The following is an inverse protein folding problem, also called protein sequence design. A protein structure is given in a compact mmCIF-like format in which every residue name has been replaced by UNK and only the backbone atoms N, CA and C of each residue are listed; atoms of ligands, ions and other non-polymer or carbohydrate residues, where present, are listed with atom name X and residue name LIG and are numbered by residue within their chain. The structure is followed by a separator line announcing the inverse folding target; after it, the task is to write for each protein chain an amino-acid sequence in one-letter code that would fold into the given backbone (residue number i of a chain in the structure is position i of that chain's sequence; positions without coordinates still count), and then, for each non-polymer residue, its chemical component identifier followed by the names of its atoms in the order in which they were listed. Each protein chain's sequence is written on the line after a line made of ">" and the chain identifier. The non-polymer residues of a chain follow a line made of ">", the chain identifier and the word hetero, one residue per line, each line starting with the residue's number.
data_IF_472223296481
#
_entry.id   IF_472223296481
#
_cell.length_a   1.000
_cell.length_b   1.000
_cell.length_c   1.000
_cell.angle_alpha   90.00
_cell.angle_beta   90.00
_cell.angle_gamma   90.00
#
_symmetry.space_group_name_H-M   'P 1'
#
loop_
_entity.id
_entity.type
_entity.pdbx_description
1 polymer ?
#
# COMPACT_ATOMS: atom_id res chain seq x y z
N UNK A 1 -6.26 -12.06 79.94
CA UNK A 1 -4.90 -12.16 80.46
C UNK A 1 -4.80 -12.15 78.88
N UNK A 2 -3.85 -11.07 78.07
CA UNK A 2 -4.15 -10.41 76.93
C UNK A 2 -3.21 -11.51 75.63
N UNK A 3 -3.53 -11.52 74.54
CA UNK A 3 -2.76 -12.37 73.56
C UNK A 3 -2.83 -11.43 72.50
N UNK A 4 -1.51 -10.56 71.95
CA UNK A 4 -1.45 -9.89 70.99
C UNK A 4 -0.68 -10.88 69.73
N UNK A 5 -2.04 -10.44 68.65
CA UNK A 5 -1.54 -10.98 67.36
C UNK A 5 -1.05 -9.48 66.52
N UNK A 6 0.28 -10.22 66.45
CA UNK A 6 1.46 -9.34 64.91
C UNK A 6 0.35 -9.53 63.55
N UNK A 7 0.14 -8.59 63.43
CA UNK A 7 -0.03 -8.42 61.86
C UNK A 7 1.35 -8.14 61.29
N UNK A 8 1.52 -8.83 60.37
CA UNK A 8 2.72 -9.21 59.38
C UNK A 8 2.32 -8.41 57.92
N UNK A 9 2.71 -7.26 58.01
CA UNK A 9 2.53 -6.48 56.33
C UNK A 9 3.34 -6.99 55.36
N UNK A 10 2.95 -7.17 54.20
CA UNK A 10 3.03 -7.64 52.86
C UNK A 10 3.18 -6.79 52.33
N UNK A 11 4.35 -6.10 51.96
CA UNK A 11 4.54 -4.46 50.86
C UNK A 11 4.67 -5.51 49.92
N UNK A 12 4.12 -5.32 48.65
CA UNK A 12 4.14 -5.46 47.69
C UNK A 12 4.53 -4.28 46.77
N UNK A 13 5.60 -4.42 46.32
CA UNK A 13 6.09 -3.06 45.54
C UNK A 13 6.07 -3.66 43.80
N UNK A 14 4.96 -2.42 44.01
CA UNK A 14 4.37 -2.63 42.02
C UNK A 14 4.91 -1.68 41.69
N UNK A 15 6.64 -2.70 40.68
CA UNK A 15 7.69 -2.34 39.69
C UNK A 15 6.67 -1.54 38.24
N UNK A 16 6.23 -0.30 38.53
CA UNK A 16 5.56 0.26 37.24
C UNK A 16 7.03 0.09 36.13
N UNK A 17 7.15 -0.23 35.05
CA UNK A 17 7.24 -0.62 34.05
C UNK A 17 7.03 0.43 32.93
N UNK A 18 8.09 1.72 33.50
CA UNK A 18 7.33 2.67 32.25
C UNK A 18 7.73 2.78 30.76
N UNK A 19 6.76 1.83 30.05
CA UNK A 19 7.24 2.13 28.63
C UNK A 19 7.25 3.26 28.14
N UNK A 20 8.80 3.84 28.03
CA UNK A 20 8.60 5.21 27.30
C UNK A 20 9.11 4.90 25.89
N UNK A 21 7.92 5.00 25.52
CA UNK A 21 7.90 5.19 23.76
C UNK A 21 8.08 6.81 23.44
N UNK A 22 9.95 6.12 22.94
CA UNK A 22 10.61 7.04 22.53
C UNK A 22 9.99 7.77 20.93
N UNK A 23 9.89 9.00 21.37
CA UNK A 23 9.00 9.69 19.98
C UNK A 23 9.67 9.27 18.79
N UNK A 24 9.40 8.57 17.58
CA UNK A 24 9.94 8.65 16.38
C UNK A 24 10.52 9.82 15.83
N UNK A 25 11.18 10.25 16.42
CA UNK A 25 11.95 11.84 15.45
C UNK A 25 11.67 11.82 14.02
N UNK A 26 10.18 12.34 13.54
CA UNK A 26 10.30 12.66 12.37
C UNK A 26 11.74 13.65 11.52
N UNK A 27 12.63 12.86 11.08
CA UNK A 27 13.20 13.20 10.41
C UNK A 27 13.16 14.61 9.71
N UNK A 28 12.94 15.89 10.16
CA UNK A 28 12.60 17.38 9.67
C UNK A 28 13.68 17.68 8.34
N UNK A 29 13.58 16.65 7.13
CA UNK A 29 14.81 17.18 6.29
C UNK A 29 13.91 16.85 4.96
N UNK A 30 12.61 18.04 4.66
CA UNK A 30 11.87 18.48 4.01
C UNK A 30 12.54 18.36 2.47
N UNK A 31 12.75 17.50 1.98
CA UNK A 31 13.17 17.30 0.18
C UNK A 31 11.74 17.17 -0.62
N UNK A 32 11.61 18.67 -1.13
CA UNK A 32 11.01 19.21 -2.40
C UNK A 32 11.11 17.71 -3.24
N UNK A 33 10.13 16.99 -3.43
CA UNK A 33 10.45 16.36 -4.79
C UNK A 33 11.10 16.94 -6.42
N UNK A 34 11.38 18.31 -6.19
CA UNK A 34 11.00 19.21 -6.93
C UNK A 34 13.51 19.28 -7.73
N UNK A 35 13.70 19.00 -6.82
CA UNK A 35 15.28 18.76 -7.00
C UNK A 35 15.61 17.15 -7.80
N UNK A 36 15.59 17.53 -9.72
CA UNK A 36 16.27 16.66 -10.44
C UNK A 36 17.86 16.76 -10.27
N UNK A 37 18.15 15.92 -9.45
CA UNK A 37 19.69 15.66 -8.92
C UNK A 37 19.67 13.90 -10.37
N UNK A 38 20.46 14.53 -11.45
CA UNK A 38 20.89 13.88 -12.56
C UNK A 38 22.05 12.99 -11.31
N UNK A 39 21.84 12.05 -10.71
CA UNK A 39 22.77 10.90 -10.12
C UNK A 39 22.32 9.81 -10.95
N UNK A 40 23.01 9.44 -11.38
CA UNK A 40 23.31 7.81 -12.33
C UNK A 40 22.52 6.69 -11.38
N UNK A 41 21.93 7.18 -11.65
CA UNK A 41 20.96 5.38 -11.13
C UNK A 41 21.56 4.35 -12.07
N UNK A 42 21.95 3.39 -11.16
CA UNK A 42 22.50 2.22 -11.99
C UNK A 42 21.31 1.50 -12.63
N UNK A 43 21.20 1.31 -14.18
CA UNK A 43 20.66 1.27 -14.86
C UNK A 43 19.01 1.29 -14.67
N UNK A 44 18.10 1.66 -15.02
CA UNK A 44 16.74 1.82 -14.98
C UNK A 44 16.86 0.79 -16.32
N UNK A 45 16.91 -0.84 -15.83
CA UNK A 45 16.66 -1.74 -17.09
C UNK A 45 15.46 -2.17 -17.43
N UNK A 46 14.71 -1.88 -18.35
CA UNK A 46 13.71 -1.82 -18.90
C UNK A 46 13.72 -3.66 -19.21
N UNK A 47 12.65 -4.39 -19.02
CA UNK A 47 12.71 -6.29 -18.89
C UNK A 47 11.57 -6.65 -19.30
N UNK A 48 11.39 -7.93 -20.11
CA UNK A 48 10.38 -8.45 -20.43
C UNK A 48 10.32 -9.91 -19.63
N UNK A 49 9.05 -10.38 -19.50
CA UNK A 49 9.15 -11.89 -19.42
C UNK A 49 7.35 -12.13 -20.02
N UNK A 50 7.89 -13.63 -20.30
CA UNK A 50 6.28 -14.30 -21.04
C UNK A 50 5.53 -14.37 -19.42
N UNK A 51 4.45 -14.12 -19.27
CA UNK A 51 3.70 -14.78 -18.48
C UNK A 51 2.29 -15.25 -18.60
N UNK A 52 1.73 -16.40 -18.48
CA UNK A 52 0.29 -16.83 -19.05
C UNK A 52 -0.30 -16.34 -20.45
N UNK A 53 0.94 -16.49 -21.47
CA UNK A 53 1.11 -15.96 -22.91
C UNK A 53 1.33 -14.67 -23.12
N UNK A 54 1.21 -13.70 -21.93
CA UNK A 54 1.22 -12.72 -22.28
C UNK A 54 3.06 -11.46 -21.93
N UNK A 55 3.29 -11.31 -22.81
CA UNK A 55 4.59 -10.21 -22.50
C UNK A 55 4.43 -8.86 -21.46
N UNK A 56 5.25 -9.45 -20.31
CA UNK A 56 5.01 -8.18 -19.16
C UNK A 56 6.42 -7.51 -19.53
N UNK A 57 6.16 -6.26 -19.85
CA UNK A 57 7.48 -5.26 -19.61
C UNK A 57 7.78 -4.57 -18.01
N UNK A 58 8.20 -4.49 -17.50
CA UNK A 58 8.94 -3.86 -16.09
C UNK A 58 9.94 -3.58 -16.33
N UNK A 59 10.22 -1.93 -15.55
CA UNK A 59 11.43 -1.88 -15.26
C UNK A 59 11.58 -1.92 -13.73
N UNK A 60 12.73 -2.05 -13.19
CA UNK A 60 13.51 -2.45 -11.90
C UNK A 60 14.27 -1.24 -11.49
N UNK A 61 14.37 -1.29 -10.59
CA UNK A 61 15.29 -0.02 -9.85
C UNK A 61 15.90 -1.08 -8.52
N UNK A 62 17.17 -1.27 -8.13
CA UNK A 62 17.97 -2.12 -7.57
C UNK A 62 18.44 -1.31 -6.16
N UNK A 63 18.30 -2.00 -5.54
CA UNK A 63 19.36 -0.81 -4.50
C UNK A 63 20.84 -0.88 -4.60
N UNK A 64 21.69 -0.24 -3.95
CA UNK A 64 22.91 -0.41 -4.39
C UNK A 64 24.08 -1.39 -4.25
N UNK A 65 23.45 -2.42 -2.79
CA UNK A 65 23.39 -3.62 -2.65
C UNK A 65 22.63 -4.46 -2.77
N UNK A 66 22.72 -5.64 -3.23
CA UNK A 66 21.25 -6.64 -3.16
C UNK A 66 21.87 -7.72 -2.68
N UNK A 67 20.94 -8.30 -1.43
CA UNK A 67 21.07 -9.44 -0.52
C UNK A 67 19.93 -10.27 -0.94
N UNK A 68 20.43 -11.67 -0.39
CA UNK A 68 19.15 -12.83 -0.53
C UNK A 68 17.96 -12.38 0.19
N UNK A 69 18.18 -11.60 1.01
CA UNK A 69 16.81 -10.92 1.98
C UNK A 69 16.51 -9.55 1.43
N UNK A 70 17.02 -8.59 0.30
CA UNK A 70 16.98 -7.69 0.04
C UNK A 70 15.06 -7.81 -0.44
N UNK A 71 14.27 -7.03 -0.04
CA UNK A 71 13.06 -6.57 -0.05
C UNK A 71 12.24 -6.31 -1.34
N UNK A 72 11.28 -6.81 -2.37
CA UNK A 72 10.61 -6.19 -3.68
C UNK A 72 9.42 -5.53 -2.90
N UNK A 73 9.19 -4.52 -3.78
CA UNK A 73 8.16 -3.86 -3.46
C UNK A 73 7.76 -3.20 -5.31
N UNK A 74 6.54 -4.12 -5.49
CA UNK A 74 5.48 -4.04 -6.82
C UNK A 74 4.91 -2.18 -6.65
N UNK A 75 4.97 -1.97 -7.98
CA UNK A 75 4.48 -0.13 -7.77
C UNK A 75 3.39 -0.73 -9.05
N UNK A 76 2.23 -0.19 -9.33
CA UNK A 76 1.14 -0.26 -10.00
C UNK A 76 0.91 1.09 -10.47
N UNK A 77 0.92 1.05 -11.77
CA UNK A 77 0.48 2.79 -12.55
C UNK A 77 -0.91 2.50 -12.25
N UNK A 78 -1.55 4.16 -12.60
CA UNK A 78 -2.93 4.24 -13.04
C UNK A 78 -3.33 3.82 -14.37
N UNK A 79 -4.63 4.06 -14.65
CA UNK A 79 -4.97 4.23 -15.91
C UNK A 79 -4.68 4.60 -16.95
N UNK A 80 -4.69 4.13 -18.24
CA UNK A 80 -3.48 4.72 -19.12
C UNK A 80 -2.13 5.15 -19.06
N UNK A 81 -1.49 4.76 -17.91
CA UNK A 81 -0.31 4.87 -17.34
C UNK A 81 0.78 3.98 -18.10
N UNK A 82 1.71 3.29 -17.44
CA UNK A 82 2.55 2.34 -18.03
C UNK A 82 3.94 2.85 -18.38
N UNK A 83 4.32 3.96 -18.59
CA UNK A 83 5.65 4.44 -19.45
C UNK A 83 6.85 4.29 -18.70
N UNK A 84 6.13 3.81 -17.44
CA UNK A 84 7.59 3.23 -16.69
C UNK A 84 8.30 4.30 -15.84
N UNK A 85 8.21 5.58 -16.33
CA UNK A 85 8.74 6.52 -15.51
C UNK A 85 8.08 6.94 -14.22
N UNK A 86 9.08 7.47 -13.04
CA UNK A 86 9.47 7.50 -11.49
C UNK A 86 8.02 8.72 -11.75
N UNK A 87 6.68 8.82 -11.29
CA UNK A 87 6.35 9.59 -11.39
C UNK A 87 6.03 9.78 -9.80
N UNK A 88 6.17 8.91 -8.74
CA UNK A 88 5.89 8.76 -7.51
C UNK A 88 7.25 8.48 -6.73
N UNK A 89 8.39 9.01 -7.14
CA UNK A 89 9.45 9.42 -6.20
C UNK A 89 9.87 7.83 -5.40
N UNK A 90 9.00 6.95 -6.04
CA UNK A 90 9.72 5.64 -5.53
C UNK A 90 10.54 5.04 -5.17
N UNK A 91 11.46 5.34 -6.74
CA UNK A 91 13.04 5.50 -6.91
C UNK A 91 13.69 5.93 -6.05
N UNK A 92 13.39 7.24 -5.34
CA UNK A 92 14.88 7.57 -4.05
C UNK A 92 13.90 7.09 -3.08
N UNK A 93 12.99 6.64 -2.84
CA UNK A 93 12.81 5.86 -1.69
C UNK A 93 13.62 4.63 -1.42
N UNK A 94 13.03 3.40 -2.80
CA UNK A 94 14.09 2.16 -2.57
C UNK A 94 15.18 1.91 -2.65
N UNK A 95 16.14 3.36 -3.14
CA UNK A 95 17.45 3.49 -2.68
C UNK A 95 17.75 4.24 -1.26
N UNK A 96 17.07 4.82 -0.71
CA UNK A 96 17.19 5.31 0.76
C UNK A 96 17.22 4.29 1.47
N UNK A 97 16.06 2.75 1.09
CA UNK A 97 15.11 2.06 2.23
C UNK A 97 15.83 0.64 2.01
N UNK A 98 17.10 0.61 0.74
CA UNK A 98 17.68 -0.80 0.52
C UNK A 98 16.33 -1.93 0.04
N UNK A 99 15.41 -1.28 -0.78
CA UNK A 99 14.57 -2.64 -1.06
C UNK A 99 14.57 -1.72 -2.72
N UNK A 100 14.24 -3.27 -3.34
CA UNK A 100 13.89 -3.18 -5.04
C UNK A 100 12.72 -3.10 -5.12
N UNK A 101 12.55 -2.26 -6.31
CA UNK A 101 11.06 -1.44 -6.82
C UNK A 101 11.21 -2.47 -8.13
N UNK A 102 9.62 -3.07 -8.76
CA UNK A 102 9.62 -3.52 -9.64
C UNK A 102 8.38 -2.52 -10.22
N UNK A 103 8.27 -2.03 -11.67
CA UNK A 103 7.49 -1.14 -11.81
C UNK A 103 6.81 -1.47 -13.42
N UNK A 104 5.81 -2.53 -13.30
CA UNK A 104 5.39 -3.51 -14.63
C UNK A 104 4.57 -2.63 -15.22
N UNK A 105 4.22 -2.82 -16.52
CA UNK A 105 3.15 -1.64 -17.31
C UNK A 105 2.02 -2.99 -17.40
N UNK A 106 0.49 -2.28 -17.58
CA UNK A 106 0.02 -3.10 -17.79
C UNK A 106 -0.63 -3.47 -19.04
N UNK A 107 -1.47 -4.55 -19.49
CA UNK A 107 -1.44 -4.82 -21.06
C UNK A 107 -2.55 -3.81 -21.27
N UNK A 108 -3.12 -3.73 -22.96
CA UNK A 108 -3.99 -2.83 -23.49
C UNK A 108 -4.85 -3.67 -23.27
N UNK A 109 -6.06 -2.62 -22.58
CA UNK A 109 -7.34 -3.32 -22.58
C UNK A 109 -8.23 -3.26 -23.78
N UNK A 110 -9.69 -3.30 -24.19
CA UNK A 110 -10.42 -3.37 -24.89
C UNK A 110 -10.47 -1.51 -25.44
N UNK A 111 -9.96 -1.04 -25.05
CA UNK A 111 -10.05 0.74 -25.21
C UNK A 111 -8.78 1.47 -25.52
N UNK A 112 -7.81 0.40 -26.16
CA UNK A 112 -6.88 0.74 -26.07
C UNK A 112 -5.67 1.31 -24.92
N UNK A 113 -5.79 1.29 -24.07
CA UNK A 113 -5.30 2.11 -22.60
C UNK A 113 -4.53 1.01 -22.07
N UNK A 114 -3.39 1.25 -21.84
CA UNK A 114 -2.78 0.14 -20.39
C UNK A 114 -3.27 0.63 -19.41
N UNK A 115 -3.91 -0.67 -18.66
CA UNK A 115 -4.25 -0.72 -17.79
C UNK A 115 -4.37 -2.66 -17.00
N UNK A 116 -5.29 -2.08 -15.66
CA UNK A 116 -5.01 -3.72 -15.07
C UNK A 116 -6.36 -4.00 -15.12
N UNK A 117 -7.25 -5.20 -15.25
CA UNK A 117 -8.00 -6.14 -15.83
C UNK A 117 -8.79 -6.47 -13.79
N UNK A 118 -9.39 -4.67 -13.45
CA UNK A 118 -10.02 -4.80 -12.16
C UNK A 118 -11.99 -5.09 -12.91
N UNK A 119 -12.23 -5.59 -13.80
CA UNK A 119 -13.39 -5.81 -13.70
C UNK A 119 -14.23 -4.46 -14.20
N UNK A 120 -14.20 -3.62 -15.14
CA UNK A 120 -14.42 -2.46 -15.15
C UNK A 120 -15.43 -2.74 -16.33
N UNK A 121 -16.92 -2.75 -16.63
CA UNK A 121 -17.60 -2.54 -17.44
C UNK A 121 -17.23 -2.89 -18.79
N UNK A 122 -16.36 -1.88 -19.53
CA UNK A 122 -15.58 -2.28 -20.57
C UNK A 122 -14.59 -2.77 -20.59
N UNK A 123 -13.74 -3.69 -19.44
CA UNK A 123 -13.09 -5.05 -19.67
C UNK A 123 -14.02 -6.20 -19.75
N UNK A 124 -15.10 -6.27 -20.16
CA UNK A 124 -15.70 -7.07 -20.13
C UNK A 124 -15.43 -8.00 -21.37
N UNK A 125 -15.35 -9.50 -20.85
CA UNK A 125 -14.41 -10.21 -21.69
C UNK A 125 -13.46 -10.64 -22.33
N UNK A 126 -12.45 -9.24 -21.48
CA UNK A 126 -11.13 -9.33 -21.85
C UNK A 126 -10.43 -10.30 -20.79
N UNK A 127 -9.73 -11.27 -21.68
CA UNK A 127 -8.95 -12.80 -21.16
C UNK A 127 -7.92 -12.31 -20.36
N UNK A 128 -7.60 -11.19 -19.54
CA UNK A 128 -6.57 -11.48 -18.47
C UNK A 128 -6.96 -11.18 -16.88
N UNK A 129 -5.80 -12.05 -16.27
CA UNK A 129 -6.00 -12.28 -15.20
C UNK A 129 -4.70 -11.71 -14.71
N UNK A 130 -4.50 -10.15 -14.28
CA UNK A 130 -3.62 -9.91 -13.65
C UNK A 130 -3.51 -9.91 -12.14
N UNK A 131 -4.46 -10.54 -11.66
CA UNK A 131 -3.59 -10.99 -10.30
C UNK A 131 -2.90 -12.46 -10.52
N UNK A 132 -3.10 -13.04 -11.48
CA UNK A 132 -2.39 -14.26 -11.06
C UNK A 132 -1.01 -14.13 -11.98
N UNK A 133 -1.28 -13.21 -13.24
CA UNK A 133 0.02 -12.35 -13.75
C UNK A 133 1.05 -12.25 -12.91
N UNK A 134 0.48 -11.52 -12.31
CA UNK A 134 1.42 -10.38 -10.86
C UNK A 134 1.93 -11.03 -10.16
N UNK A 135 1.23 -12.16 -9.24
CA UNK A 135 1.81 -13.04 -8.19
C UNK A 135 3.03 -13.99 -9.11
N UNK A 136 3.22 -14.15 -10.65
CA UNK A 136 4.19 -15.20 -11.76
C UNK A 136 5.32 -14.12 -11.76
N UNK A 137 4.86 -12.93 -12.38
CA UNK A 137 5.78 -12.02 -12.49
C UNK A 137 6.56 -11.42 -11.31
N UNK A 138 6.13 -11.27 -9.67
CA UNK A 138 7.00 -11.01 -8.64
C UNK A 138 8.38 -12.03 -8.28
N UNK A 139 7.12 -13.65 -8.40
CA UNK A 139 8.25 -14.70 -8.43
C UNK A 139 9.52 -15.03 -9.15
N UNK A 140 8.81 -14.31 -10.22
CA UNK A 140 10.19 -14.45 -11.60
C UNK A 140 11.17 -13.57 -11.64
N UNK A 141 10.69 -12.20 -10.72
CA UNK A 141 11.74 -11.41 -10.40
C UNK A 141 12.33 -11.44 -9.34
N UNK A 142 12.18 -11.97 -7.96
CA UNK A 142 12.26 -11.92 -6.94
C UNK A 142 13.61 -13.04 -7.72
N UNK A 143 13.53 -14.22 -7.73
CA UNK A 143 14.21 -15.24 -8.63
C UNK A 143 15.40 -14.90 -9.47
N UNK A 144 15.04 -14.26 -10.41
CA UNK A 144 15.95 -13.21 -11.52
C UNK A 144 17.07 -12.64 -11.09
N UNK A 145 16.67 -11.67 -9.98
CA UNK A 145 17.37 -10.61 -9.37
C UNK A 145 17.91 -10.88 -7.84
N UNK A 146 17.86 -12.65 -7.56
CA UNK A 146 18.04 -12.77 -6.16
C UNK A 146 17.84 -12.40 -5.22
N UNK A 147 16.22 -11.70 -4.85
CA UNK A 147 15.73 -10.86 -4.15
C UNK A 147 15.35 -12.32 -2.65
N UNK A 148 14.84 -11.47 -1.86
CA UNK A 148 13.87 -12.19 -0.79
C UNK A 148 12.85 -12.88 -1.53
N UNK A 149 12.37 -14.27 -1.26
CA UNK A 149 11.64 -15.03 -1.86
C UNK A 149 10.54 -15.06 -0.77
N UNK A 150 10.44 -14.01 0.22
CA UNK A 150 9.06 -14.03 0.87
C UNK A 150 8.58 -12.62 1.22
N UNK A 151 9.98 -11.47 1.02
CA UNK A 151 9.80 -10.45 1.30
C UNK A 151 8.86 -9.65 0.07
N UNK A 152 7.78 -10.02 -0.20
CA UNK A 152 7.45 -8.66 -1.46
C UNK A 152 6.23 -8.23 -1.05
N UNK A 153 5.72 -7.17 -1.53
CA UNK A 153 4.83 -6.02 -1.47
C UNK A 153 4.20 -5.23 -2.33
N UNK A 154 3.05 -4.65 -2.43
CA UNK A 154 2.81 -4.54 -3.51
C UNK A 154 1.81 -2.73 -3.36
N UNK A 155 2.23 -1.98 -4.21
CA UNK A 155 1.13 -0.74 -4.19
C UNK A 155 0.86 -0.34 -5.44
N UNK A 156 -0.14 0.71 -5.68
CA UNK A 156 -0.32 1.10 -6.59
C UNK A 156 -1.72 2.62 -6.85
N UNK A 157 -1.52 3.57 -7.88
CA UNK A 157 -2.71 4.48 -7.95
C UNK A 157 -3.38 4.41 -8.16
N UNK A 158 -5.00 4.83 -8.11
CA UNK A 158 -5.97 4.80 -9.22
C UNK A 158 -6.43 3.38 -9.48
N UNK A 159 -6.23 2.85 -11.12
CA UNK A 159 -6.02 1.67 -11.21
C UNK A 159 -5.64 0.23 -10.98
N UNK A 160 -4.27 1.20 -10.55
CA UNK A 160 -3.03 0.01 -9.48
C UNK A 160 -3.48 -0.07 -8.19
N UNK A 161 -4.40 0.70 -7.52
CA UNK A 161 -4.92 1.01 -6.30
C UNK A 161 -6.11 -0.13 -6.45
N UNK A 162 -6.84 0.08 -6.78
CA UNK A 162 -7.90 -1.47 -7.33
C UNK A 162 -7.54 -2.66 -7.54
N UNK A 163 -6.36 -2.60 -8.43
CA UNK A 163 -5.63 -3.86 -8.56
C UNK A 163 -4.87 -4.42 -6.88
N UNK A 164 -4.33 -3.63 -6.21
CA UNK A 164 -4.35 -3.89 -4.50
C UNK A 164 -5.32 -4.30 -3.78
N UNK A 165 -6.82 -3.58 -4.06
CA UNK A 165 -7.98 -4.52 -3.59
C UNK A 165 -8.16 -5.87 -4.13
N UNK A 166 -8.26 -5.60 -5.28
CA UNK A 166 -8.38 -6.88 -6.01
C UNK A 166 -7.63 -7.81 -5.11
N UNK A 167 -6.27 -7.63 -5.55
CA UNK A 167 -5.19 -8.62 -5.12
C UNK A 167 -5.33 -8.97 -3.53
N UNK A 168 -5.85 -8.17 -2.68
CA UNK A 168 -5.59 -8.64 -0.89
C UNK A 168 -7.12 -9.59 -1.33
N UNK A 169 -8.54 -9.20 -1.86
CA UNK A 169 -9.53 -10.29 -1.95
C UNK A 169 -9.12 -11.18 -2.85
N UNK A 170 -8.40 -11.63 -3.68
CA UNK A 170 -8.35 -13.09 -4.22
C UNK A 170 -7.10 -13.73 -3.93
N UNK A 171 -6.02 -13.03 -3.58
CA UNK A 171 -4.50 -13.79 -3.23
C UNK A 171 -4.11 -12.84 -2.04
N UNK A 172 -3.78 -13.61 -0.55
CA UNK A 172 -3.98 -13.15 0.84
C UNK A 172 -2.08 -13.88 0.55
N UNK A 173 -1.57 -14.21 -0.30
CA UNK A 173 -0.14 -15.28 0.28
C UNK A 173 0.70 -14.33 -0.63
N UNK A 174 0.93 -14.09 -1.84
CA UNK A 174 1.77 -13.67 -2.24
C UNK A 174 2.47 -11.87 -1.89
N UNK A 175 1.67 -11.21 -1.20
CA UNK A 175 2.54 -9.84 -0.96
C UNK A 175 1.86 -10.32 1.01
N UNK A 176 3.20 -9.67 1.70
CA UNK A 176 3.14 -9.59 3.21
C UNK A 176 2.48 -8.22 3.11
N UNK A 177 2.26 -7.38 2.69
CA UNK A 177 1.31 -5.90 2.51
C UNK A 177 1.02 -5.34 1.89
N UNK A 178 -0.05 -4.28 1.24
CA UNK A 178 -0.66 -4.05 0.19
C UNK A 178 -0.77 -2.92 0.46
N UNK A 179 -0.80 -1.85 -0.12
CA UNK A 179 -0.93 0.08 -0.25
C UNK A 179 -1.52 0.03 -1.66
N UNK A 180 -2.61 0.94 -1.43
CA UNK A 180 -3.65 1.34 -2.48
C UNK A 180 -3.47 3.04 -2.35
N UNK A 181 -3.54 3.85 -2.98
CA UNK A 181 -3.38 5.00 -3.39
C UNK A 181 -4.33 5.53 -4.56
N UNK A 182 -5.16 5.89 -3.89
CA UNK A 182 -6.02 6.29 -4.47
C UNK A 182 -7.37 5.49 -5.11
N UNK A 183 -7.50 4.71 -4.67
CA UNK A 183 -7.85 3.15 -5.22
C UNK A 183 -9.46 3.07 -5.11
N UNK A 184 -10.06 2.33 -5.94
CA UNK A 184 -11.40 1.90 -5.35
C UNK A 184 -11.29 0.53 -5.37
N UNK A 185 -12.76 -0.47 -4.30
CA UNK A 185 -13.34 -1.38 -4.36
C UNK A 185 -14.52 -1.08 -4.73
N UNK A 186 -14.76 -1.75 -6.23
CA UNK A 186 -15.57 -2.36 -7.21
C UNK A 186 -16.75 -3.18 -6.11
N UNK A 187 -18.28 -2.77 -6.71
CA UNK A 187 -19.53 -3.44 -5.44
C UNK A 187 -19.60 -5.07 -6.08
N UNK A 188 -19.28 -5.39 -7.28
CA UNK A 188 -18.61 -6.82 -7.13
C UNK A 188 -17.46 -7.60 -6.58
N UNK A 189 -16.69 -6.93 -6.31
CA UNK A 189 -15.30 -7.14 -5.82
C UNK A 189 -16.17 -7.64 -4.02
N UNK A 190 -16.64 -6.29 -3.71
CA UNK A 190 -17.33 -6.15 -1.83
C UNK A 190 -18.12 -7.22 -1.83
N UNK A 191 -19.47 -7.71 -2.74
CA UNK A 191 -20.18 -8.65 -3.16
C UNK A 191 -20.07 -9.90 -3.23
N UNK A 192 -18.66 -10.13 -3.97
CA UNK A 192 -18.61 -11.45 -4.59
C UNK A 192 -17.40 -11.82 -4.29
N UNK A 193 -16.09 -11.63 -3.52
CA UNK A 193 -15.28 -11.84 -2.92
C UNK A 193 -15.16 -12.15 -1.86
N UNK A 194 -14.74 -13.26 -1.41
CA UNK A 194 -14.47 -13.70 0.11
C UNK A 194 -13.36 -13.69 0.30
N UNK A 195 -12.30 -13.10 0.82
CA UNK A 195 -10.93 -13.39 1.01
C UNK A 195 -10.60 -14.38 2.44
N UNK A 196 -10.17 -15.58 2.04
CA UNK A 196 -9.68 -16.80 3.58
C UNK A 196 -8.51 -16.50 4.25
N UNK A 197 -7.97 -14.85 4.12
CA UNK A 197 -6.82 -14.89 4.93
C UNK A 197 -6.77 -13.69 5.51
N UNK A 198 -6.38 -12.76 6.38
CA UNK A 198 -6.07 -11.29 6.54
C UNK A 198 -4.51 -11.08 6.02
N UNK A 199 -5.03 -9.82 4.99
CA UNK A 199 -3.73 -9.51 5.02
C UNK A 199 -3.22 -7.73 5.30
N UNK A 200 -2.38 -7.40 5.60
CA UNK A 200 -2.33 -5.75 6.14
C UNK A 200 -2.10 -4.94 5.27
N UNK A 201 -2.82 -3.98 5.39
CA UNK A 201 -3.44 -3.27 4.30
C UNK A 201 -3.66 -1.46 4.71
N UNK A 202 -2.80 -0.76 3.74
CA UNK A 202 -3.34 0.65 4.00
C UNK A 202 -3.86 1.53 2.68
N UNK A 203 -4.67 2.24 3.01
CA UNK A 203 -5.29 3.21 1.68
C UNK A 203 -4.71 4.64 2.23
N UNK A 204 -4.18 5.55 0.72
CA UNK A 204 -4.34 6.85 1.00
C UNK A 204 -5.19 7.46 0.43
N UNK A 205 -6.15 8.64 0.45
CA UNK A 205 -7.22 9.00 -0.63
C UNK A 205 -7.49 10.68 0.10
N UNK A 206 -7.74 11.10 -1.04
CA UNK A 206 -8.05 11.99 -1.23
C UNK A 206 -9.48 12.55 -0.77
N UNK A 207 -10.42 13.44 0.21
CA UNK A 207 -11.48 13.66 -0.22
C UNK A 207 -12.58 14.56 -1.06
N UNK A 208 -11.30 15.22 -1.49
CA UNK A 208 -12.00 15.33 -3.11
C UNK A 208 -11.59 15.28 -4.49
N UNK A 209 -11.34 13.92 -4.06
CA UNK A 209 -11.44 12.83 -5.49
C UNK A 209 -12.34 13.03 -6.34
N UNK A 210 -11.91 13.35 -7.55
CA UNK A 210 -13.71 13.47 -8.46
C UNK A 210 -13.28 12.64 -9.76
N UNK A 211 -12.41 11.52 -9.36
CA UNK A 211 -12.13 10.18 -10.16
C UNK A 211 -12.52 9.25 -9.86
N UNK A 212 -11.71 8.86 -8.05
CA UNK A 212 -11.79 7.99 -7.37
C UNK A 212 -13.03 8.17 -6.10
N UNK A 213 -13.99 9.22 -6.44
CA UNK A 213 -14.54 9.62 -5.12
C UNK A 213 -15.08 9.09 -3.80
N UNK A 214 -14.58 9.50 -2.90
CA UNK A 214 -14.70 9.46 -1.39
C UNK A 214 -15.68 8.39 -1.21
N UNK A 215 -16.96 9.59 -1.34
CA UNK A 215 -18.12 8.84 -1.35
C UNK A 215 -19.06 7.88 -1.81
N UNK A 216 -17.99 7.10 -2.81
CA UNK A 216 -18.14 6.04 -3.63
C UNK A 216 -19.40 6.64 -5.07
N UNK A 217 -19.52 5.55 -5.95
CA UNK A 217 -20.08 5.97 -6.81
C UNK A 217 -21.32 4.80 -7.48
N UNK A 218 -21.94 4.17 -6.38
CA UNK A 218 -22.61 2.86 -6.69
C UNK A 218 -23.88 3.19 -7.61
N UNK A 219 -24.24 4.74 -8.24
CA UNK A 219 -24.97 4.28 -9.25
C UNK A 219 -24.27 4.20 -11.10
N UNK A 220 -22.90 4.32 -10.72
CA UNK A 220 -22.13 4.00 -11.53
C UNK A 220 -21.81 5.67 -12.87
N UNK A 221 -22.14 6.30 -12.40
CA UNK A 221 -22.40 7.87 -12.96
C UNK A 221 -20.46 8.15 -13.66
N UNK A 222 -19.84 7.40 -12.92
CA UNK A 222 -18.09 7.98 -13.58
C UNK A 222 -18.02 6.94 -14.80
N UNK A 223 -18.62 5.47 -14.84
CA UNK A 223 -18.88 5.04 -15.97
C UNK A 223 -17.29 3.71 -15.74
N UNK A 224 -16.34 3.93 -14.50
CA UNK A 224 -16.10 2.97 -13.93
C UNK A 224 -16.25 1.42 -13.14
N UNK A 225 -17.68 1.42 -13.16
CA UNK A 225 -18.22 0.53 -12.45
C UNK A 225 -18.88 1.15 -11.38
N UNK A 226 -19.95 0.61 -10.16
CA UNK A 226 -20.38 1.31 -8.99
C UNK A 226 -19.39 0.37 -8.35
N UNK A 227 -18.54 1.66 -7.31
CA UNK A 227 -17.97 1.68 -6.40
C UNK A 227 -18.24 1.58 -4.84
N UNK A 228 -17.94 1.50 -3.95
CA UNK A 228 -17.73 1.66 -2.58
C UNK A 228 -17.40 2.91 -2.05
N UNK A 229 -18.02 3.59 -1.12
CA UNK A 229 -17.48 4.09 -0.20
C UNK A 229 -16.30 3.85 0.22
N UNK A 230 -15.04 5.10 0.20
CA UNK A 230 -13.79 4.88 0.82
C UNK A 230 -13.90 4.40 2.29
N UNK A 231 -14.21 4.58 2.88
CA UNK A 231 -14.57 4.34 4.61
C UNK A 231 -15.40 3.06 4.38
N UNK A 232 -16.37 2.39 3.57
CA UNK A 232 -16.79 1.23 4.14
C UNK A 232 -16.18 0.31 2.78
N UNK A 233 -15.15 0.77 2.34
CA UNK A 233 -14.36 -0.79 1.82
C UNK A 233 -13.18 -0.66 2.56
N UNK A 234 -12.77 0.05 3.57
CA UNK A 234 -11.89 -0.21 4.68
C UNK A 234 -12.24 -0.59 5.52
N UNK A 235 -13.36 -0.44 6.23
CA UNK A 235 -13.55 -1.19 6.30
C UNK A 235 -14.43 -2.38 6.69
N UNK A 236 -14.13 -2.94 5.36
CA UNK A 236 -14.33 -4.26 5.30
C UNK A 236 -12.95 -5.32 5.28
N UNK A 237 -11.94 -4.65 4.99
CA UNK A 237 -10.90 -5.43 5.50
C UNK A 237 -9.83 -4.93 6.96
N UNK A 238 -10.80 -3.89 7.61
CA UNK A 238 -10.51 -4.19 9.08
C UNK A 238 -11.73 -4.96 9.71
N UNK A 239 -12.74 -5.42 9.01
CA UNK A 239 -13.91 -6.97 9.48
C UNK A 239 -13.09 -8.00 9.14
N UNK A 240 -12.58 -7.94 7.80
CA UNK A 240 -11.38 -9.20 7.64
C UNK A 240 -10.63 -9.57 8.40
N UNK A 241 -10.15 -8.06 8.89
CA UNK A 241 -8.38 -8.85 9.31
C UNK A 241 -8.74 -9.01 11.53
N UNK A 242 -9.91 -8.54 11.45
CA UNK A 242 -10.38 -9.04 12.57
C UNK A 242 -9.76 -7.59 13.85
N UNK A 243 -9.49 -6.25 13.40
CA UNK A 243 -9.17 -5.21 13.86
C UNK A 243 -9.52 -4.96 15.57
N UNK A 244 -8.82 -5.09 16.40
CA UNK A 244 -9.81 -4.85 17.93
C UNK A 244 -10.15 -3.82 18.41
N UNK A 245 -9.16 -1.94 17.65
CA UNK A 245 -9.18 -0.90 18.24
C UNK A 245 -8.72 -0.06 17.45
N UNK A 246 -8.94 1.39 17.26
CA UNK A 246 -8.48 2.30 16.15
C UNK A 246 -7.75 3.19 17.19
N UNK A 247 -6.63 3.69 16.59
CA UNK A 247 -6.63 5.03 16.72
C UNK A 247 -6.44 5.88 15.92
N UNK A 248 -6.73 6.94 15.77
CA UNK A 248 -6.71 8.31 14.85
C UNK A 248 -5.85 9.31 15.62
N UNK A 249 -4.87 9.98 14.36
CA UNK A 249 -3.76 11.00 14.84
C UNK A 249 -3.84 11.64 13.70
N UNK A 250 -3.64 13.29 13.58
CA UNK A 250 -3.76 14.46 12.66
C UNK A 250 -1.99 14.22 12.52
N UNK A 251 -1.86 13.90 10.78
CA UNK A 251 -0.26 14.11 10.65
C UNK A 251 -0.10 15.56 10.32
N UNK A 252 1.57 15.86 10.66
CA UNK A 252 1.89 17.07 9.77
C UNK A 252 1.55 16.79 8.39
N UNK A 253 1.54 17.92 7.76
CA UNK A 253 1.40 18.02 6.23
C UNK A 253 2.65 18.73 5.86
N UNK A 254 3.63 18.57 4.66
CA UNK A 254 4.31 19.26 3.84
C UNK A 254 4.56 20.12 3.65
N UNK A 255 3.40 20.90 3.23
CA UNK A 255 2.65 22.25 2.57
C UNK A 255 1.21 22.53 3.12
N UNK A 256 1.46 22.98 4.65
CA UNK A 256 0.42 23.25 5.32
C UNK A 256 -0.03 24.56 4.51
N UNK A 257 0.46 25.35 3.32
CA UNK A 257 -0.21 26.51 2.74
C UNK A 257 -1.68 26.04 1.64
N UNK A 258 -1.45 24.54 1.36
CA UNK A 258 -2.68 24.29 0.38
C UNK A 258 -4.09 23.92 0.88
N UNK A 259 -4.20 24.02 2.49
CA UNK A 259 -5.35 24.41 3.33
C UNK A 259 -5.51 22.60 3.39
N UNK A 260 -4.58 21.87 3.14
CA UNK A 260 -5.06 20.08 3.23
C UNK A 260 -5.02 19.68 4.81
N UNK A 261 -5.75 18.78 5.04
CA UNK A 261 -4.65 18.03 6.80
C UNK A 261 -5.17 16.41 6.42
N UNK A 262 -4.08 16.34 7.23
CA UNK A 262 -4.08 14.50 6.90
C UNK A 262 -4.13 13.75 8.12
N UNK A 263 -5.04 13.06 8.12
CA UNK A 263 -5.96 11.63 9.21
C UNK A 263 -4.99 10.54 9.31
N UNK A 264 -3.82 10.14 9.88
CA UNK A 264 -4.23 8.29 9.71
C UNK A 264 -5.09 7.84 10.87
N UNK A 265 -5.28 7.10 9.95
CA UNK A 265 -6.66 5.92 11.08
C UNK A 265 -5.71 4.56 10.85
N UNK A 266 -5.79 4.21 12.29
CA UNK A 266 -4.98 2.79 12.30
C UNK A 266 -5.70 1.76 13.09
N UNK A 267 -6.44 0.84 12.60
CA UNK A 267 -6.89 -0.25 12.95
C UNK A 267 -5.99 -1.59 13.18
N UNK A 268 -5.85 -1.44 14.47
CA UNK A 268 -5.03 -2.76 15.00
C UNK A 268 -5.05 -3.81 15.90
N UNK A 269 -4.32 -4.52 16.18
CA UNK A 269 -4.81 -6.05 16.92
C UNK A 269 -5.27 -6.81 16.36
N UNK A 270 -5.30 -7.16 14.28
CA UNK A 270 -5.76 -7.87 13.85
C UNK A 270 -5.45 -9.00 13.57
N UNK A 271 -6.24 -9.99 13.74
CA UNK A 271 -5.47 -11.88 13.04
C UNK A 271 -4.39 -11.95 12.81
N UNK A 272 -3.14 -12.50 13.37
CA UNK A 272 -1.63 -12.62 12.79
C UNK A 272 -0.78 -11.41 12.52
N UNK A 273 -0.94 -10.15 12.87
CA UNK A 273 -0.70 -8.75 13.38
C UNK A 273 -1.31 -8.19 12.09
N UNK A 274 -2.31 -8.25 10.92
CA UNK A 274 -2.39 -7.77 9.87
C UNK A 274 -3.36 -6.26 10.08
N UNK A 275 -3.03 -5.63 10.69
CA UNK A 275 -3.37 -4.20 10.64
C UNK A 275 -3.90 -3.45 9.48
N UNK A 276 -5.26 -2.28 9.54
CA UNK A 276 -5.21 -1.90 8.28
C UNK A 276 -4.95 0.05 8.98
N UNK A 277 -4.63 0.43 7.77
CA UNK A 277 -4.17 1.53 8.06
C UNK A 277 -5.21 3.21 6.85
N UNK A 278 -5.69 4.18 7.22
CA UNK A 278 -6.26 4.77 6.54
C UNK A 278 -5.91 6.31 6.79
N UNK A 279 -4.63 6.68 5.37
CA UNK A 279 -4.59 8.01 5.50
C UNK A 279 -5.60 9.02 4.47
N UNK A 280 -6.48 9.76 5.60
CA UNK A 280 -7.65 10.30 4.67
C UNK A 280 -6.77 11.86 4.53
N UNK A 281 -6.53 12.08 3.78
CA UNK A 281 -6.06 13.51 3.25
C UNK A 281 -7.31 14.23 2.35
N UNK A 282 -7.77 15.04 3.98
CA UNK A 282 -9.00 16.06 3.66
C UNK A 282 -8.35 17.67 2.71
N UNK A 283 -9.55 17.39 1.70
CA UNK A 283 -9.38 18.40 0.81
C UNK A 283 -8.22 17.78 -0.72
N UNK A 284 -7.44 16.79 -0.07
CA UNK A 284 -6.87 15.81 -1.16
C UNK A 284 -7.69 15.42 -2.40
N UNK A 285 -7.24 16.00 -3.94
CA UNK A 285 -7.96 15.09 -4.98
C UNK A 285 -7.18 14.17 -5.48
N UNK A 286 -7.49 13.77 -6.57
CA UNK A 286 -7.16 12.32 -7.08
C UNK A 286 -5.30 12.46 -8.11
N UNK A 287 -4.35 12.19 -6.60
CA UNK A 287 -2.92 12.25 -6.74
C UNK A 287 -1.98 10.99 -6.03
N UNK A 288 -0.90 11.28 -5.96
CA UNK A 288 -0.17 10.16 -5.37
C UNK A 288 0.13 11.15 -4.05
N UNK A 289 0.07 12.16 -3.23
CA UNK A 289 -0.44 13.38 -2.29
C UNK A 289 1.21 13.68 -1.78
N UNK A 290 2.02 13.82 -2.76
CA UNK A 290 3.86 14.14 -2.83
C UNK A 290 3.95 15.68 -1.95
N UNK A 291 2.65 16.63 -2.12
CA UNK A 291 3.03 17.70 -1.51
C UNK A 291 2.33 18.08 -0.37
N UNK A 292 1.37 17.36 -0.28
CA UNK A 292 0.53 16.52 1.62
C UNK A 292 1.60 15.66 2.15
N UNK A 293 2.18 14.50 1.83
CA UNK A 293 3.27 13.58 2.30
C UNK A 293 4.11 12.93 1.54
N UNK A 294 5.33 12.54 2.39
CA UNK A 294 6.41 11.21 1.28
C UNK A 294 5.99 10.43 1.19
N UNK A 295 4.55 10.45 0.30
CA UNK A 295 4.17 8.93 -0.02
C UNK A 295 4.55 8.07 0.19
N UNK A 296 5.68 7.79 -0.80
CA UNK A 296 6.79 6.47 -0.98
C UNK A 296 7.23 5.94 0.51
N UNK A 297 7.56 7.25 1.57
CA UNK A 297 8.23 7.02 2.70
C UNK A 297 7.56 6.10 3.74
N UNK A 298 5.85 7.37 3.73
CA UNK A 298 4.63 6.31 4.35
C UNK A 298 4.82 5.13 4.20
N UNK A 299 4.13 5.07 2.34
CA UNK A 299 4.02 3.12 2.68
C UNK A 299 5.17 2.40 2.90
N UNK A 300 6.31 2.53 2.82
CA UNK A 300 7.71 1.76 2.99
C UNK A 300 7.55 1.09 4.61
N UNK A 301 7.20 2.60 5.45
CA UNK A 301 6.88 2.65 7.19
C UNK A 301 5.91 1.81 7.15
N UNK A 302 4.97 1.39 6.49
CA UNK A 302 3.81 0.59 7.17
C UNK A 302 4.16 -1.27 6.55
N UNK A 303 5.48 -1.31 4.95
CA UNK A 303 5.79 -2.41 4.73
C UNK A 303 7.19 -2.94 5.78
N UNK A 304 7.58 -1.78 5.81
CA UNK A 304 8.48 -2.39 7.04
C UNK A 304 8.65 -3.28 8.00
N UNK A 305 7.50 -2.79 8.82
CA UNK A 305 6.42 -3.62 9.78
C UNK A 305 6.65 -5.13 9.84
N UNK A 306 6.34 -5.39 8.80
CA UNK A 306 6.06 -6.92 8.01
C UNK A 306 7.57 -7.72 7.33
N UNK A 307 8.35 -6.90 7.42
CA UNK A 307 9.73 -7.47 7.18
C UNK A 307 9.93 -9.02 8.34
N UNK A 308 10.33 -10.50 7.65
CA UNK A 308 11.28 -11.00 8.52
C UNK A 308 12.38 -10.09 9.06
N UNK A 309 12.42 -10.75 10.77
CA UNK A 309 13.34 -10.28 11.11
C UNK A 309 14.05 -11.77 11.61
#
# INVERSE_FOLDING_TARGET
>A
MKTMTKYLGCLLMLLAVAIVSEPVQAASGAMSCVAKEKNRVTENAIDSVLVNGHMRHYRMVLPKMVQPNTPLVVLLHGYGGGNLNDETCMDSVAQRCGFALCVPAGLYDPKGKRSWNVGYPFQEGWAVDDVDDLCLLTKYVQQKYGLSPTDAFLTGMSNGGEMCYLMAYRNQTMFKAIASVAGLTLQWMYKGLEPQRPVPFMEIHGTEDRVSEWTGDLPNAGGWGAYMPVPIAVNRLVALNRCTHEVVEEVPVLNPSNGHRVFLHRYLGGDAGCDVWLYQVVGGTHCWHTVDMNTGAVIWNFFSQYLQR
#
